data_IF_953786831071
#
_entry.id   IF_953786831071
#
_cell.length_a   1.000
_cell.length_b   1.000
_cell.length_c   1.000
_cell.angle_alpha   90.00
_cell.angle_beta   90.00
_cell.angle_gamma   90.00
#
_symmetry.space_group_name_H-M   'P 1'
#
loop_
_entity.id
_entity.type
_entity.pdbx_description
1 polymer ?
#
# COMPACT_ATOMS: atom_id res chain seq x y z
N UNK A 1 15.83 3.92 14.28
CA UNK A 1 15.10 4.33 12.98
C UNK A 1 14.78 3.30 12.27
N UNK A 2 13.24 3.14 12.78
CA UNK A 2 12.82 1.59 12.16
C UNK A 2 12.56 1.64 10.82
N UNK A 3 13.17 0.97 9.89
CA UNK A 3 12.99 0.84 8.54
C UNK A 3 11.55 0.52 8.08
N UNK A 4 10.78 1.61 7.59
CA UNK A 4 9.23 1.18 7.57
C UNK A 4 9.62 0.11 6.07
N UNK A 5 9.53 -0.90 6.27
CA UNK A 5 9.33 -1.86 4.92
C UNK A 5 8.58 -1.62 4.41
N UNK A 6 8.32 -1.74 3.25
CA UNK A 6 7.09 -1.75 2.52
C UNK A 6 6.71 -3.47 1.56
N UNK A 7 6.35 -4.43 2.47
CA UNK A 7 5.92 -5.19 1.29
C UNK A 7 4.86 -5.17 0.54
N UNK A 8 5.17 -5.55 -1.11
CA UNK A 8 4.16 -5.95 -1.58
C UNK A 8 3.79 -7.28 -1.61
N UNK A 9 2.46 -8.01 -1.31
CA UNK A 9 1.97 -8.66 -1.35
C UNK A 9 2.52 -9.64 -2.68
N UNK A 10 3.26 -11.07 -2.30
CA UNK A 10 3.71 -12.06 -3.65
C UNK A 10 2.13 -12.29 -4.40
N UNK A 11 1.12 -12.49 -4.17
CA UNK A 11 0.20 -13.17 -4.41
C UNK A 11 -0.76 -12.35 -4.91
N UNK A 12 -0.71 -11.93 -6.14
CA UNK A 12 -1.86 -10.66 -6.99
C UNK A 12 -3.23 -11.53 -7.42
N UNK A 13 -4.39 -10.85 -6.63
CA UNK A 13 -5.42 -12.18 -6.96
C UNK A 13 -6.14 -11.63 -8.13
N UNK A 14 -6.32 -12.50 -9.22
CA UNK A 14 -6.62 -11.93 -10.31
C UNK A 14 -8.66 -12.73 -10.10
N UNK A 15 -8.93 -11.65 -9.92
CA UNK A 15 -10.67 -11.53 -9.87
C UNK A 15 -11.69 -12.07 -12.12
N UNK A 16 -11.34 -13.37 -11.42
CA UNK A 16 -12.10 -14.12 -12.51
C UNK A 16 -13.49 -13.60 -13.48
N UNK A 17 -14.10 -13.10 -12.43
CA UNK A 17 -15.23 -12.91 -12.61
C UNK A 17 -15.31 -10.78 -13.40
N UNK A 18 -14.70 -10.05 -13.22
CA UNK A 18 -14.28 -8.96 -13.25
C UNK A 18 -12.93 -9.02 -13.99
N UNK A 19 -12.30 -9.52 -14.86
CA UNK A 19 -10.99 -9.85 -15.12
C UNK A 19 -9.61 -8.65 -14.46
N UNK A 20 -10.09 -8.29 -13.17
CA UNK A 20 -9.55 -7.18 -12.07
C UNK A 20 -8.91 -8.00 -11.45
N UNK A 21 -7.39 -7.19 -11.71
CA UNK A 21 -5.70 -7.37 -10.70
C UNK A 21 -6.26 -6.87 -9.73
N UNK A 22 -5.98 -7.66 -7.98
CA UNK A 22 -6.11 -7.20 -7.23
C UNK A 22 -4.46 -7.36 -6.07
N UNK A 23 -4.28 -6.34 -5.98
CA UNK A 23 -2.44 -5.84 -4.79
C UNK A 23 -2.95 -5.79 -3.55
N UNK A 24 -1.97 -6.21 -2.87
CA UNK A 24 -2.11 -6.28 -1.66
C UNK A 24 -0.91 -5.70 -0.76
N UNK A 25 -0.37 -4.53 -0.56
CA UNK A 25 0.49 -4.06 0.45
C UNK A 25 0.30 -3.85 1.56
N UNK A 26 1.31 -4.28 2.21
CA UNK A 26 1.88 -4.48 4.05
C UNK A 26 2.54 -3.35 4.34
N UNK A 27 2.45 -2.46 5.19
CA UNK A 27 3.61 -1.93 5.62
C UNK A 27 3.59 -2.28 6.99
N UNK A 28 5.24 -3.02 7.15
CA UNK A 28 5.16 -3.92 8.30
C UNK A 28 5.00 -2.55 9.83
N UNK A 29 4.22 -3.54 10.59
CA UNK A 29 4.05 -2.60 11.62
C UNK A 29 3.26 -1.52 11.50
N UNK A 30 2.47 -1.22 10.68
CA UNK A 30 1.35 -0.02 10.30
C UNK A 30 0.28 -0.56 9.98
N UNK A 31 -0.02 -0.70 8.70
CA UNK A 31 -1.51 -0.74 7.80
C UNK A 31 -1.18 -1.41 6.60
N UNK A 32 -2.26 -1.86 6.32
CA UNK A 32 -2.10 -2.62 5.05
C UNK A 32 -3.13 -2.08 3.81
N UNK A 33 -2.95 -2.27 2.88
CA UNK A 33 -3.67 -1.26 1.90
C UNK A 33 -3.71 -2.27 0.67
N UNK A 34 -4.82 -1.84 -0.20
CA UNK A 34 -5.16 -2.59 -1.35
C UNK A 34 -5.50 -1.78 -2.42
N UNK A 35 -4.92 -2.57 -3.61
CA UNK A 35 -5.30 -1.57 -4.92
C UNK A 35 -5.52 -2.38 -5.99
N UNK A 36 -7.02 -2.20 -6.62
CA UNK A 36 -7.70 -3.00 -7.68
C UNK A 36 -7.39 -2.22 -8.75
N UNK A 37 -7.40 -2.94 -10.06
CA UNK A 37 -6.66 -2.62 -11.69
C UNK A 37 -7.07 -3.41 -12.54
N UNK A 38 -7.00 -2.70 -13.52
CA UNK A 38 -7.53 -3.44 -14.74
C UNK A 38 -5.78 -4.13 -15.28
N UNK A 39 -5.02 -3.88 -14.64
CA UNK A 39 -3.74 -4.57 -14.85
C UNK A 39 -3.09 -4.61 -13.31
N UNK A 40 -1.80 -5.50 -13.35
CA UNK A 40 -0.95 -5.44 -12.38
C UNK A 40 -0.53 -4.26 -12.24
N UNK A 41 0.34 -3.16 -12.90
CA UNK A 41 0.70 -2.07 -12.79
C UNK A 41 0.07 -1.02 -12.16
N UNK A 42 -0.94 -1.08 -12.96
CA UNK A 42 -2.12 -0.45 -12.22
C UNK A 42 -2.72 -0.35 -10.88
N UNK A 43 -2.79 -1.57 -10.73
CA UNK A 43 -2.80 -1.86 -9.31
C UNK A 43 -1.91 -1.79 -8.31
N UNK A 44 -1.07 -2.03 -8.57
CA UNK A 44 0.66 -1.78 -7.89
C UNK A 44 1.09 0.02 -7.99
N UNK A 45 0.45 0.60 -8.66
CA UNK A 45 0.64 1.99 -8.69
C UNK A 45 -0.22 2.34 -7.58
N UNK A 46 -1.49 2.15 -7.89
CA UNK A 46 -2.41 2.66 -6.55
C UNK A 46 -2.29 2.40 -5.51
N UNK A 47 -1.93 0.93 -4.60
CA UNK A 47 -1.56 0.54 -3.66
C UNK A 47 -0.56 0.71 -3.56
N UNK A 48 0.23 1.56 -3.96
CA UNK A 48 1.59 2.43 -3.57
C UNK A 48 1.56 3.67 -3.16
N UNK A 49 0.68 4.03 -4.05
CA UNK A 49 0.29 5.42 -3.93
C UNK A 49 -0.82 5.58 -2.85
N UNK A 50 -0.98 4.52 -2.34
CA UNK A 50 -1.92 5.34 -1.00
C UNK A 50 -1.11 4.89 -0.05
N UNK A 51 -0.13 3.92 0.19
CA UNK A 51 0.97 3.48 1.34
C UNK A 51 1.60 4.73 1.41
N UNK A 52 2.11 5.45 0.08
CA UNK A 52 3.47 6.81 0.59
C UNK A 52 2.88 7.80 1.06
N UNK A 53 1.33 8.08 0.55
CA UNK A 53 0.48 8.96 1.05
C UNK A 53 -0.06 9.11 2.83
N UNK A 54 -0.22 7.63 3.23
CA UNK A 54 -0.48 7.34 4.40
C UNK A 54 1.02 7.27 5.30
N UNK A 55 2.30 7.02 5.12
CA UNK A 55 3.70 7.14 5.22
C UNK A 55 3.78 8.94 5.36
N UNK A 56 3.58 9.73 4.24
CA UNK A 56 3.97 11.64 4.58
C UNK A 56 3.03 11.44 6.02
N UNK A 57 1.44 11.34 5.93
CA UNK A 57 0.66 11.85 6.94
C UNK A 57 1.24 11.61 8.32
N UNK A 58 1.38 10.13 8.38
CA UNK A 58 1.95 9.65 9.72
C UNK A 58 3.50 10.62 10.23
N UNK A 59 4.30 11.04 9.02
CA UNK A 59 5.18 11.52 9.83
C UNK A 59 5.29 13.03 9.79
N UNK A 60 4.07 13.46 9.56
CA UNK A 60 3.64 14.92 9.81
C UNK A 60 3.13 14.25 11.28
N UNK A 61 2.43 13.59 11.42
CA UNK A 61 1.57 13.77 13.14
C UNK A 61 2.69 13.11 14.27
N UNK A 62 3.72 12.47 13.47
CA UNK A 62 4.58 12.27 14.79
C UNK A 62 5.44 13.34 15.04
N UNK A 63 5.56 14.05 13.90
CA UNK A 63 6.75 15.52 13.63
C UNK A 63 5.92 16.69 14.82
N UNK A 64 4.27 16.04 14.55
CA UNK A 64 3.05 17.16 15.50
C UNK A 64 3.40 16.76 16.55
N UNK A 65 3.21 15.31 17.14
CA UNK A 65 3.11 14.83 18.66
C UNK A 65 4.11 15.22 19.54
N UNK A 66 5.62 15.34 18.72
CA UNK A 66 6.83 15.08 19.01
C UNK A 66 7.04 16.78 19.25
N UNK A 67 6.10 18.22 19.21
CA UNK A 67 6.10 19.06 19.57
C UNK A 67 5.13 19.28 20.79
#
# INVERSE_FOLDING_TARGET
MGETAITFGKKLERILETGKVRVTVDIQGKCRFTGMGRSYRIAKCTAAKRALRYLRKLKEEKERAAT
#
